data_IF_604539625711
#
_entry.id   IF_604539625711
#
_cell.length_a   1.000
_cell.length_b   1.000
_cell.length_c   1.000
_cell.angle_alpha   90.00
_cell.angle_beta   90.00
_cell.angle_gamma   90.00
#
_symmetry.space_group_name_H-M   'P 1'
#
loop_
_entity.id
_entity.type
_entity.pdbx_description
1 polymer ?
#
# COMPACT_ATOMS: atom_id res chain seq x y z
N UNK A 1 -8.09 16.22 25.95
CA UNK A 1 -9.17 14.82 25.25
C UNK A 1 -9.82 15.30 24.85
N UNK A 2 -9.69 14.83 22.96
CA UNK A 2 -10.90 15.42 22.12
C UNK A 2 -12.17 15.26 23.06
N UNK A 3 -13.44 15.56 22.71
CA UNK A 3 -14.78 15.37 23.07
C UNK A 3 -15.15 14.48 21.35
N UNK A 4 -15.85 13.23 21.64
CA UNK A 4 -16.25 12.44 20.66
C UNK A 4 -17.32 13.92 19.65
N UNK A 5 -17.23 14.25 18.13
CA UNK A 5 -17.83 14.70 17.56
C UNK A 5 -18.48 14.29 16.29
N UNK A 6 -19.66 13.64 16.43
CA UNK A 6 -20.94 13.42 15.25
C UNK A 6 -20.35 14.03 14.07
N UNK A 7 -20.14 15.28 13.96
CA UNK A 7 -19.95 16.07 12.67
C UNK A 7 -18.60 15.68 12.11
N UNK A 8 -17.22 15.78 12.70
CA UNK A 8 -16.00 15.84 12.43
C UNK A 8 -16.11 14.10 12.04
N UNK A 9 -16.50 13.33 12.73
CA UNK A 9 -16.42 12.06 12.45
C UNK A 9 -17.24 11.32 11.23
N UNK A 10 -18.31 12.11 11.07
CA UNK A 10 -18.78 12.19 9.45
C UNK A 10 -18.06 12.29 8.42
N UNK A 11 -17.73 13.56 8.97
CA UNK A 11 -16.39 14.19 7.24
C UNK A 11 -15.46 13.35 7.30
N UNK A 12 -15.10 12.70 8.32
CA UNK A 12 -13.94 11.49 8.36
C UNK A 12 -14.14 10.26 7.16
N UNK A 13 -15.58 10.02 7.63
CA UNK A 13 -16.09 8.52 7.01
C UNK A 13 -16.73 9.25 5.48
N UNK A 14 -16.55 10.24 5.52
CA UNK A 14 -16.95 11.19 3.72
C UNK A 14 -15.68 11.38 3.08
N UNK A 15 -14.73 11.47 3.59
CA UNK A 15 -13.59 11.98 2.95
C UNK A 15 -12.77 11.08 2.11
N UNK A 16 -12.45 10.81 1.16
CA UNK A 16 -11.78 9.75 0.27
C UNK A 16 -10.69 9.54 1.00
N UNK A 17 -9.88 8.62 1.02
CA UNK A 17 -8.64 8.56 1.44
C UNK A 17 -7.88 7.22 0.24
N UNK A 18 -6.39 7.39 0.34
CA UNK A 18 -5.66 6.24 -0.55
C UNK A 18 -4.45 5.81 0.15
N UNK A 19 -4.80 4.98 1.48
CA UNK A 19 -3.39 5.33 2.03
C UNK A 19 -3.20 3.76 2.09
N UNK A 20 -1.53 3.03 1.62
CA UNK A 20 -0.76 2.03 2.32
C UNK A 20 0.35 2.64 3.32
N UNK A 21 0.30 1.84 4.39
CA UNK A 21 1.03 2.16 5.48
C UNK A 21 1.72 0.81 6.25
N UNK A 22 2.92 0.71 6.38
CA UNK A 22 3.74 -0.65 6.97
C UNK A 22 4.50 -0.19 7.78
N UNK A 23 3.99 -1.36 9.11
CA UNK A 23 5.14 -1.12 10.54
C UNK A 23 5.74 -2.39 10.13
N UNK A 24 7.00 -2.33 10.98
CA UNK A 24 7.75 -3.22 11.17
C UNK A 24 8.62 -4.25 10.02
N UNK A 25 9.34 -3.48 9.52
CA UNK A 25 10.38 -4.25 8.23
C UNK A 25 11.08 -4.93 9.11
N UNK A 26 11.27 -6.19 8.51
CA UNK A 26 11.58 -7.86 8.79
C UNK A 26 11.30 -8.18 10.16
N UNK A 27 11.22 -9.76 10.39
CA UNK A 27 10.24 -10.71 9.33
C UNK A 27 9.28 -10.33 8.58
N UNK A 28 8.44 -9.55 9.98
CA UNK A 28 7.34 -9.80 9.31
C UNK A 28 6.35 -8.29 9.34
N UNK A 29 6.32 -7.64 8.36
CA UNK A 29 5.48 -6.36 7.94
C UNK A 29 4.31 -6.26 8.37
N UNK A 30 3.67 -5.54 8.86
CA UNK A 30 2.49 -5.13 9.29
C UNK A 30 1.90 -4.21 8.15
N UNK A 31 0.64 -4.92 7.25
CA UNK A 31 0.50 -3.42 6.17
C UNK A 31 -0.77 -3.23 6.36
N UNK A 32 -1.29 -2.16 6.33
CA UNK A 32 -2.73 -1.81 6.18
C UNK A 32 -3.00 -0.99 5.24
N UNK A 33 -4.29 -1.28 4.36
CA UNK A 33 -4.33 -0.72 3.19
C UNK A 33 -5.69 -0.10 3.58
N UNK A 34 -6.32 1.14 3.47
CA UNK A 34 -7.31 1.91 3.80
C UNK A 34 -8.42 2.90 2.92
N UNK A 35 -9.30 2.97 2.49
CA UNK A 35 -9.71 4.23 1.44
C UNK A 35 -10.85 5.10 2.75
N UNK A 36 -11.14 5.06 3.82
CA UNK A 36 -11.31 5.88 4.55
C UNK A 36 -10.49 5.78 5.94
N UNK A 37 -10.22 6.93 6.54
CA UNK A 37 -9.55 6.88 7.69
C UNK A 37 -10.47 6.16 8.75
N UNK A 38 -11.53 6.33 8.87
CA UNK A 38 -12.93 5.49 10.02
C UNK A 38 -12.74 3.74 9.54
N UNK A 39 -12.35 3.34 8.25
CA UNK A 39 -11.95 1.83 8.16
C UNK A 39 -10.85 1.39 9.19
N UNK A 40 -10.18 2.47 9.67
CA UNK A 40 -8.97 1.94 11.16
C UNK A 40 -9.59 1.44 11.94
N UNK A 41 -9.80 0.42 12.34
CA UNK A 41 -10.21 -0.33 13.74
C UNK A 41 -9.26 0.32 14.91
N UNK A 42 -9.71 -0.03 15.81
CA UNK A 42 -8.53 0.24 17.05
C UNK A 42 -6.90 -0.21 17.20
N UNK A 43 -6.73 -1.42 16.91
CA UNK A 43 -5.77 -2.29 16.85
C UNK A 43 -5.28 -1.22 15.79
N UNK A 44 -5.69 -1.31 14.70
CA UNK A 44 -4.66 -0.46 13.55
C UNK A 44 -4.04 0.82 14.20
N UNK A 45 -5.06 1.17 14.68
CA UNK A 45 -4.92 3.03 14.86
C UNK A 45 -3.38 2.58 16.53
N UNK A 46 -3.91 2.10 16.96
CA UNK A 46 -2.73 1.30 17.88
C UNK A 46 -1.38 0.97 17.42
N UNK A 47 -0.94 0.61 16.47
CA UNK A 47 0.01 -0.18 15.93
C UNK A 47 0.61 1.31 15.35
N UNK A 48 -0.55 2.00 14.30
CA UNK A 48 0.62 3.37 13.81
C UNK A 48 0.49 4.71 14.41
N UNK A 49 -0.33 5.09 15.24
CA UNK A 49 -0.71 6.28 15.76
C UNK A 49 0.09 6.13 17.36
N UNK A 50 0.94 6.92 17.64
CA UNK A 50 1.81 6.72 19.26
C UNK A 50 0.90 7.75 19.88
N UNK A 51 0.21 8.97 19.21
CA UNK A 51 -0.31 9.94 20.16
C UNK A 51 -2.00 9.67 20.32
N UNK A 52 -2.35 9.69 21.44
CA UNK A 52 -4.14 9.77 21.56
C UNK A 52 -4.47 9.08 22.31
N UNK A 53 -5.70 9.38 23.15
CA UNK A 53 -5.65 8.37 24.35
C UNK A 53 -6.93 7.27 24.13
N UNK A 54 -7.94 7.43 23.08
CA UNK A 54 -9.00 6.63 22.24
C UNK A 54 -9.12 6.28 20.99
N UNK A 55 -9.77 5.22 20.22
CA UNK A 55 -10.17 5.20 19.34
C UNK A 55 -10.38 6.64 17.86
N UNK A 56 -11.37 8.26 18.35
CA UNK A 56 -11.76 8.98 18.38
C UNK A 56 -9.99 9.91 18.42
N UNK A 57 -9.81 10.01 18.96
CA UNK A 57 -8.25 11.07 19.59
C UNK A 57 -7.48 10.89 18.03
N UNK A 58 -7.11 9.47 17.72
CA UNK A 58 -6.42 8.94 17.20
C UNK A 58 -6.86 9.30 15.43
N UNK A 59 -8.00 9.13 15.05
CA UNK A 59 -8.57 9.21 13.91
C UNK A 59 -8.42 10.95 13.33
N UNK A 60 -8.38 11.53 14.99
CA UNK A 60 -8.45 12.99 14.67
C UNK A 60 -7.18 13.26 14.24
N UNK A 61 -5.85 12.84 15.26
CA UNK A 61 -4.65 13.10 14.40
C UNK A 61 -4.29 12.45 13.33
N UNK A 62 -4.56 11.65 12.35
CA UNK A 62 -4.81 11.26 11.52
C UNK A 62 -5.29 12.43 10.37
N UNK A 63 -6.54 12.40 10.70
CA UNK A 63 -7.12 13.12 9.49
C UNK A 63 -6.44 14.55 9.28
N UNK A 64 -6.01 15.15 10.56
CA UNK A 64 -5.45 16.18 10.15
C UNK A 64 -4.21 16.01 9.71
N UNK A 65 -3.32 15.53 9.59
CA UNK A 65 -2.01 14.89 9.07
C UNK A 65 -2.30 14.88 7.86
N UNK A 66 -3.31 13.76 7.19
CA UNK A 66 -3.45 13.65 6.34
C UNK A 66 -4.07 14.87 5.20
N UNK A 67 -4.48 15.65 5.60
CA UNK A 67 -5.21 16.92 5.20
C UNK A 67 -3.69 18.42 4.79
N UNK A 68 -3.20 17.98 5.51
CA UNK A 68 -1.74 19.45 5.71
C UNK A 68 -0.88 19.03 4.73
N UNK A 69 -0.44 17.47 4.98
CA UNK A 69 0.91 16.90 4.20
C UNK A 69 2.09 18.04 5.13
N UNK A 70 1.76 18.44 5.95
CA UNK A 70 2.90 19.39 6.56
C UNK A 70 3.26 19.26 8.26
N UNK A 71 2.29 17.89 8.78
CA UNK A 71 2.16 17.66 10.28
C UNK A 71 3.39 16.57 10.26
N UNK A 72 4.04 16.78 10.86
CA UNK A 72 5.69 16.15 11.38
C UNK A 72 4.90 14.53 11.43
N UNK A 73 4.98 13.42 10.59
CA UNK A 73 4.89 12.08 10.82
C UNK A 73 5.40 11.47 12.11
N UNK A 74 6.07 12.65 13.18
CA UNK A 74 6.96 12.29 14.10
C UNK A 74 5.62 11.03 15.28
N UNK A 75 4.26 11.43 15.13
CA UNK A 75 3.44 10.41 15.97
C UNK A 75 3.66 8.88 15.23
N UNK A 76 4.17 8.74 13.87
CA UNK A 76 3.76 7.68 13.07
C UNK A 76 4.98 6.37 13.32
N UNK A 77 4.28 5.43 13.40
CA UNK A 77 5.10 3.87 13.91
C UNK A 77 5.14 3.27 12.89
N UNK A 78 5.54 3.68 11.75
CA UNK A 78 5.91 2.50 10.30
C UNK A 78 6.41 3.51 9.08
N UNK A 79 6.20 3.21 8.12
CA UNK A 79 6.55 4.22 6.59
C UNK A 79 5.17 4.14 5.95
N UNK A 80 4.93 5.46 5.74
CA UNK A 80 3.47 6.13 4.85
C UNK A 80 4.20 5.36 3.11
N UNK A 81 3.17 4.92 2.53
CA UNK A 81 4.12 4.92 0.75
C UNK A 81 3.80 6.03 0.11
N UNK A 82 4.72 6.92 -0.60
CA UNK A 82 4.28 7.72 -1.57
C UNK A 82 2.63 7.85 -2.26
N UNK A 83 2.03 8.95 -2.57
CA UNK A 83 0.39 9.02 -3.04
C UNK A 83 0.50 8.18 -4.34
N UNK A 84 1.62 8.32 -5.56
CA UNK A 84 1.30 7.58 -6.43
C UNK A 84 1.79 6.28 -6.49
N UNK A 85 2.96 5.69 -5.75
CA UNK A 85 2.99 4.50 -5.45
C UNK A 85 1.91 3.58 -4.87
N UNK A 86 1.19 4.10 -4.05
CA UNK A 86 -0.27 3.68 -3.60
C UNK A 86 -1.15 3.32 -4.97
N UNK A 87 -1.49 4.64 -5.26
CA UNK A 87 -2.11 4.66 -6.79
C UNK A 87 -1.72 3.42 -7.54
N UNK A 88 -0.46 3.33 -8.06
CA UNK A 88 0.13 2.08 -8.87
C UNK A 88 -0.39 0.40 -8.22
N UNK A 89 -0.08 0.62 -6.89
CA UNK A 89 -0.33 -0.52 -6.42
C UNK A 89 -1.98 -0.79 -6.59
N UNK A 90 -2.74 0.36 -6.47
CA UNK A 90 -4.09 -0.11 -5.99
C UNK A 90 -4.41 -0.36 -7.41
N UNK A 91 -4.08 0.22 -8.47
CA UNK A 91 -4.30 0.17 -10.20
C UNK A 91 -4.09 -1.48 -10.16
N UNK A 92 -2.80 -1.81 -9.69
CA UNK A 92 -2.33 -3.55 -10.52
C UNK A 92 -3.19 -4.39 -9.48
N UNK A 93 -3.03 -3.61 -8.15
CA UNK A 93 -4.44 -4.88 -7.82
C UNK A 93 -5.97 -4.86 -8.25
N UNK A 94 -6.32 -3.70 -8.67
CA UNK A 94 -7.46 -3.81 -9.46
C UNK A 94 -7.41 -4.45 -10.65
N UNK A 95 -6.31 -4.53 -11.56
CA UNK A 95 -5.92 -5.21 -12.61
C UNK A 95 -6.04 -6.88 -12.23
N UNK A 96 -5.76 -7.26 -11.27
CA UNK A 96 -5.99 -8.44 -10.93
C UNK A 96 -7.83 -9.11 -10.60
N UNK A 97 -8.14 -8.20 -9.94
CA UNK A 97 -9.42 -8.48 -9.24
C UNK A 97 -10.28 -8.56 -11.02
N UNK A 98 -10.49 -7.35 -11.80
CA UNK A 98 -11.32 -7.27 -13.16
C UNK A 98 -10.76 -8.11 -14.18
N UNK A 99 -9.73 -8.67 -14.29
CA UNK A 99 -9.29 -9.88 -14.90
C UNK A 99 -9.38 -11.16 -14.70
N UNK A 100 -9.75 -11.17 -13.09
CA UNK A 100 -9.98 -12.10 -12.38
C UNK A 100 -8.86 -13.16 -12.59
N UNK A 101 -7.82 -13.00 -12.14
CA UNK A 101 -6.27 -13.68 -12.07
C UNK A 101 -6.25 -13.91 -10.73
N UNK A 102 -5.47 -15.46 -10.97
CA UNK A 102 -5.09 -16.07 -9.62
C UNK A 102 -3.81 -16.11 -8.98
N UNK A 103 -2.75 -15.25 -10.07
CA UNK A 103 -1.24 -15.28 -10.04
C UNK A 103 -0.89 -13.87 -10.27
N UNK A 104 -0.14 -13.46 -9.59
CA UNK A 104 0.60 -12.25 -9.55
C UNK A 104 0.87 -11.98 -10.86
N UNK A 105 1.64 -12.81 -11.53
CA UNK A 105 2.62 -12.66 -13.06
C UNK A 105 1.34 -12.62 -13.95
N UNK A 106 0.54 -12.91 -13.87
CA UNK A 106 -0.78 -12.80 -14.83
C UNK A 106 -0.90 -11.06 -15.21
N UNK A 107 -0.64 -10.38 -14.42
CA UNK A 107 -1.21 -8.80 -14.06
C UNK A 107 0.23 -8.11 -15.01
N UNK A 108 1.73 -8.82 -14.81
CA UNK A 108 2.70 -8.41 -15.59
C UNK A 108 2.30 -8.70 -16.84
N UNK A 109 2.00 -9.94 -17.18
CA UNK A 109 1.84 -10.33 -18.78
C UNK A 109 1.26 -9.81 -19.20
N UNK A 110 -0.17 -9.62 -18.51
CA UNK A 110 -1.39 -8.34 -18.79
C UNK A 110 -1.21 -6.99 -19.32
N UNK A 111 -0.42 -6.39 -18.47
CA UNK A 111 0.20 -4.81 -18.57
C UNK A 111 1.37 -4.73 -20.12
N UNK A 112 2.06 -5.86 -20.11
CA UNK A 112 2.47 -5.90 -20.92
C UNK A 112 1.78 -6.18 -22.40
N UNK A 113 1.21 -7.08 -22.76
CA UNK A 113 0.36 -7.59 -23.58
C UNK A 113 -0.38 -5.81 -24.29
N UNK A 114 -0.71 -5.51 -23.41
CA UNK A 114 -1.21 -3.75 -23.37
C UNK A 114 -0.38 -2.42 -23.50
N UNK A 115 0.79 -2.70 -23.18
CA UNK A 115 1.65 -1.60 -23.15
C UNK A 115 1.17 -0.68 -22.27
N UNK A 116 1.12 -0.92 -21.47
CA UNK A 116 0.50 -0.37 -20.26
C UNK A 116 1.15 0.51 -19.23
N UNK A 117 2.67 -0.13 -19.56
CA UNK A 117 3.76 -0.21 -17.87
C UNK A 117 4.40 1.29 -17.68
N UNK A 118 3.64 2.07 -18.84
CA UNK A 118 4.10 3.47 -18.12
C UNK A 118 3.15 4.21 -17.26
N UNK A 119 2.01 3.37 -17.28
CA UNK A 119 1.17 3.61 -16.03
C UNK A 119 1.82 3.67 -14.24
N UNK A 120 2.81 2.98 -14.14
CA UNK A 120 3.57 1.71 -13.45
C UNK A 120 4.49 2.78 -13.04
N UNK A 121 5.07 4.04 -13.57
CA UNK A 121 6.41 3.95 -13.69
C UNK A 121 7.30 3.88 -12.23
N UNK A 122 6.53 3.92 -11.32
CA UNK A 122 7.25 4.19 -10.08
C UNK A 122 7.08 2.62 -9.15
N UNK A 123 6.76 1.98 -9.92
CA UNK A 123 6.56 0.56 -9.06
C UNK A 123 7.37 -0.28 -10.27
N UNK A 124 7.37 -0.41 -11.17
CA UNK A 124 8.44 -1.04 -12.67
C UNK A 124 9.61 -1.28 -12.16
N UNK A 125 9.66 -2.59 -12.85
CA UNK A 125 11.27 -2.89 -12.95
C UNK A 125 11.58 -4.03 -13.71
N UNK A 126 12.82 -3.88 -14.27
CA UNK A 126 13.53 -5.44 -15.42
C UNK A 126 13.74 -5.86 -14.05
N UNK A 127 13.10 -7.39 -14.01
CA UNK A 127 13.43 -8.45 -12.55
C UNK A 127 14.05 -9.56 -13.99
N UNK A 128 15.67 -9.56 -13.31
CA UNK A 128 16.80 -10.74 -14.14
C UNK A 128 16.39 -12.03 -12.69
N UNK A 129 16.22 -13.39 -13.31
CA UNK A 129 16.07 -14.04 -12.56
C UNK A 129 17.29 -15.18 -13.39
N UNK A 130 17.35 -15.98 -11.96
CA UNK A 130 18.42 -17.15 -12.45
C UNK A 130 18.34 -18.06 -13.35
N UNK A 131 19.10 -17.74 -14.42
CA UNK A 131 19.45 -18.67 -15.64
C UNK A 131 19.25 -17.18 -16.87
N UNK A 132 19.36 -15.77 -16.34
CA UNK A 132 19.61 -14.95 -17.29
C UNK A 132 18.31 -14.17 -17.98
N UNK A 133 17.55 -14.88 -17.45
CA UNK A 133 15.90 -14.41 -18.42
C UNK A 133 15.21 -12.81 -17.56
N UNK A 134 15.18 -12.13 -18.20
CA UNK A 134 15.04 -10.55 -18.03
C UNK A 134 13.35 -10.80 -18.20
N UNK A 135 12.41 -10.35 -17.25
CA UNK A 135 11.12 -9.94 -17.64
C UNK A 135 10.51 -8.67 -17.03
N UNK A 136 9.40 -8.08 -17.84
CA UNK A 136 9.07 -7.11 -16.99
C UNK A 136 7.97 -7.27 -16.20
N UNK A 137 8.08 -6.29 -14.80
CA UNK A 137 7.20 -6.80 -13.27
C UNK A 137 7.49 -5.46 -12.87
N UNK A 138 7.13 -6.07 -11.31
CA UNK A 138 7.50 -4.90 -10.20
C UNK A 138 8.43 -5.17 -9.94
N UNK A 139 9.03 -4.32 -8.62
CA UNK A 139 10.03 -3.69 -7.69
C UNK A 139 9.64 -5.32 -6.46
N UNK A 140 10.52 -5.81 -5.93
CA UNK A 140 10.40 -7.11 -5.05
C UNK A 140 9.58 -6.48 -3.62
N UNK A 141 9.87 -5.28 -3.38
CA UNK A 141 9.24 -4.73 -2.08
C UNK A 141 7.85 -4.53 -2.48
N UNK A 142 7.22 -4.03 -3.59
CA UNK A 142 5.87 -3.73 -3.83
C UNK A 142 5.43 -5.01 -4.70
N UNK A 143 6.04 -6.30 -4.68
CA UNK A 143 5.44 -7.59 -5.35
C UNK A 143 5.32 -7.98 -3.36
N UNK A 144 5.91 -7.96 -2.75
CA UNK A 144 5.59 -8.62 -1.38
C UNK A 144 4.82 -7.75 -0.84
N UNK A 145 4.37 -6.09 -0.83
CA UNK A 145 3.02 -5.84 -0.36
C UNK A 145 1.82 -6.36 -1.29
N UNK A 146 2.07 -6.03 -2.76
CA UNK A 146 0.66 -6.49 -3.58
C UNK A 146 0.16 -7.94 -3.17
N UNK A 147 1.39 -8.86 -2.83
CA UNK A 147 1.16 -10.40 -2.64
C UNK A 147 -0.08 -10.38 -1.37
N UNK A 148 0.66 -10.02 -0.08
CA UNK A 148 0.42 -9.65 1.52
C UNK A 148 -1.55 -8.75 1.25
N UNK A 149 -1.55 -7.96 0.19
CA UNK A 149 -2.55 -7.19 0.15
C UNK A 149 -3.84 -7.98 -0.69
N UNK A 150 -3.63 -9.01 -1.52
CA UNK A 150 -4.20 -9.66 -2.08
C UNK A 150 -4.79 -11.25 -1.47
N UNK A 151 -4.14 -11.20 -0.15
CA UNK A 151 -3.57 -12.52 0.39
C UNK A 151 -3.83 -13.71 -1.10
N UNK A 152 -2.40 -13.77 -1.06
CA UNK A 152 -2.05 -14.99 -2.22
C UNK A 152 -0.46 -15.46 -1.67
N UNK A 153 -0.28 -15.91 -2.66
CA UNK A 153 1.45 -16.92 -1.87
C UNK A 153 2.55 -15.81 -3.05
N UNK A 154 3.53 -14.99 -2.01
CA UNK A 154 4.45 -14.57 -3.09
C UNK A 154 5.57 -15.97 -3.38
N UNK A 155 5.09 -17.02 -3.24
CA UNK A 155 5.85 -18.42 -3.28
C UNK A 155 5.23 -18.57 -4.94
N UNK A 156 6.05 -19.01 -6.01
CA UNK A 156 6.44 -19.24 -6.98
C UNK A 156 7.17 -18.87 -8.18
N UNK A 157 7.45 -17.63 -7.79
CA UNK A 157 8.34 -17.08 -8.98
C UNK A 157 10.00 -17.42 -8.78
N UNK A 158 10.74 -17.38 -10.06
CA UNK A 158 12.28 -18.14 -9.87
C UNK A 158 13.05 -16.65 -8.80
N UNK A 159 14.09 -17.32 -7.87
CA UNK A 159 14.51 -16.27 -7.49
C UNK A 159 15.43 -15.54 -8.18
N UNK A 160 14.89 -14.16 -8.01
CA UNK A 160 15.50 -12.49 -8.79
C UNK A 160 17.32 -12.71 -8.43
N UNK A 161 18.17 -12.29 -9.07
CA UNK A 161 20.13 -12.24 -8.77
C UNK A 161 19.42 -10.88 -9.23
N UNK A 162 18.57 -9.93 -10.07
CA UNK A 162 18.58 -8.54 -9.69
C UNK A 162 17.36 -7.80 -10.15
N UNK A 163 16.80 -6.85 -9.40
CA UNK A 163 15.51 -6.20 -10.00
C UNK A 163 16.24 -4.73 -9.90
N UNK A 164 16.07 -4.06 -11.33
CA UNK A 164 16.31 -2.58 -11.51
C UNK A 164 14.77 -1.58 -12.18
N UNK A 165 15.04 -0.77 -11.58
CA UNK A 165 13.96 0.03 -12.20
C UNK A 165 14.05 0.46 -14.06
N UNK A 166 13.00 0.45 -14.33
CA UNK A 166 13.00 0.98 -15.44
C UNK A 166 11.86 1.66 -16.18
#
# INVERSE_FOLDING_TARGET
MTQYDAKLYRKMATTPVNEIFIKNKCPNDYIVHFQKITDLDWPDLQQFISNGINRFDKLCILYDALLNDSASWDFFKGERLPREVVDEITHYMSIYHTQKFSKHYEINNWITQNDLWEQFRNIRSLNHHVGGVVVKGIRETYFKITCRLLAISDEGGSRLEKCQPW
#
